data_IF_739125130670
#
_entry.id   IF_739125130670
#
_cell.length_a   1.000
_cell.length_b   1.000
_cell.length_c   1.000
_cell.angle_alpha   90.00
_cell.angle_beta   90.00
_cell.angle_gamma   90.00
#
_symmetry.space_group_name_H-M   'P 1'
#
loop_
_entity.id
_entity.type
_entity.pdbx_description
1 polymer ?
#
# COMPACT_ATOMS: atom_id res chain seq x y z
N UNK A 1 -1.10 -11.52 2.93
CA UNK A 1 0.37 -12.14 3.27
C UNK A 1 0.36 -13.66 3.70
N UNK A 2 -0.76 -14.11 4.13
CA UNK A 2 -1.11 -15.47 4.56
C UNK A 2 -0.29 -16.71 3.52
N UNK A 3 -0.58 -16.13 2.13
CA UNK A 3 -0.20 -17.08 1.35
C UNK A 3 1.04 -16.99 0.87
N UNK A 4 1.83 -15.65 0.78
CA UNK A 4 3.84 -15.49 0.77
C UNK A 4 4.19 -16.12 2.00
N UNK A 5 3.42 -16.17 3.02
CA UNK A 5 4.25 -16.78 3.90
C UNK A 5 4.29 -18.39 3.90
N UNK A 6 3.28 -18.92 3.60
CA UNK A 6 3.47 -20.47 3.36
C UNK A 6 4.10 -20.66 2.30
N UNK A 7 4.11 -20.18 1.19
CA UNK A 7 5.51 -20.33 0.10
C UNK A 7 6.87 -20.63 0.54
N UNK A 8 7.06 -20.05 1.77
CA UNK A 8 8.52 -20.21 2.58
C UNK A 8 9.55 -19.06 1.24
N UNK A 9 9.58 -18.47 1.05
CA UNK A 9 10.36 -17.59 0.11
C UNK A 9 11.87 -17.53 0.73
N UNK A 10 12.79 -17.78 0.05
CA UNK A 10 13.96 -17.27 -0.01
C UNK A 10 14.13 -15.73 -0.54
N UNK A 11 14.32 -14.68 0.63
CA UNK A 11 14.06 -13.33 0.48
C UNK A 11 14.98 -12.69 1.75
N UNK A 12 16.01 -11.66 0.96
CA UNK A 12 16.59 -10.96 2.10
C UNK A 12 15.76 -9.80 2.84
N UNK A 13 16.18 -9.30 3.87
CA UNK A 13 15.62 -8.76 4.98
C UNK A 13 15.33 -7.55 4.28
N UNK A 14 15.85 -6.66 3.64
CA UNK A 14 15.44 -5.84 2.49
C UNK A 14 14.35 -5.72 1.46
N UNK A 15 13.78 -7.06 0.79
CA UNK A 15 13.11 -7.68 -0.17
C UNK A 15 12.00 -7.66 0.99
N UNK A 16 11.76 -8.19 2.31
CA UNK A 16 11.09 -8.40 3.17
C UNK A 16 10.26 -6.88 3.66
N UNK A 17 10.88 -5.85 3.67
CA UNK A 17 10.64 -4.84 4.68
C UNK A 17 9.52 -4.45 3.12
N UNK A 18 10.36 -4.22 2.01
CA UNK A 18 9.81 -3.39 0.38
C UNK A 18 8.35 -3.82 0.14
N UNK A 19 8.81 -5.68 0.57
CA UNK A 19 6.82 -6.23 -0.18
C UNK A 19 5.86 -6.06 1.63
N UNK A 20 6.37 -5.86 2.63
CA UNK A 20 5.72 -5.28 3.41
C UNK A 20 5.13 -4.19 3.29
N UNK A 21 6.06 -3.11 3.17
CA UNK A 21 5.38 -1.81 2.67
C UNK A 21 4.83 -1.78 1.63
N UNK A 22 4.89 -1.69 0.57
CA UNK A 22 4.02 -1.79 -0.63
C UNK A 22 3.08 -2.62 -0.52
N UNK A 23 2.82 -3.93 0.15
CA UNK A 23 1.47 -4.38 0.26
C UNK A 23 0.52 -3.07 1.34
N UNK A 24 1.07 -2.69 2.22
CA UNK A 24 0.68 -2.02 3.42
C UNK A 24 0.29 -0.69 2.42
N UNK A 25 1.04 -0.13 1.82
CA UNK A 25 0.78 1.59 1.55
C UNK A 25 0.14 1.00 0.23
N UNK A 26 0.18 0.15 -0.61
CA UNK A 26 -0.78 0.20 -2.02
C UNK A 26 -2.09 -0.03 -1.68
N UNK A 27 -2.33 -0.75 -0.87
CA UNK A 27 -3.95 -1.06 -0.85
C UNK A 27 -5.21 0.48 -0.34
N UNK A 28 -3.79 1.26 -0.05
CA UNK A 28 -4.53 2.81 -0.63
C UNK A 28 -4.88 3.05 -1.85
N UNK A 29 -4.05 2.50 -2.50
CA UNK A 29 -4.43 3.41 -4.10
C UNK A 29 -5.57 3.41 -4.28
N UNK A 30 -6.75 2.64 -4.62
CA UNK A 30 -8.04 2.42 -4.67
C UNK A 30 -9.17 2.25 -3.45
N UNK A 31 -8.69 2.73 -2.74
CA UNK A 31 -9.38 2.71 -1.38
C UNK A 31 -10.34 1.27 -0.89
N UNK A 32 -10.56 0.62 -1.57
CA UNK A 32 -11.25 -0.92 -1.63
C UNK A 32 -10.01 -2.04 -1.61
N UNK A 33 -8.66 -1.51 -1.91
CA UNK A 33 -7.57 -2.65 -1.57
C UNK A 33 -7.09 -2.28 0.09
N UNK A 34 -7.99 -1.42 1.04
CA UNK A 34 -7.75 -1.73 2.26
C UNK A 34 -8.88 -1.40 3.00
N UNK A 35 -9.23 -2.37 3.96
CA UNK A 35 -10.24 -2.61 5.35
C UNK A 35 -10.75 -1.45 5.74
N UNK A 36 -9.37 -0.61 5.92
CA UNK A 36 -10.16 1.09 6.65
C UNK A 36 -11.35 2.10 5.71
N UNK A 37 -10.49 1.34 4.05
CA UNK A 37 -11.36 2.22 3.27
C UNK A 37 -12.48 1.70 2.45
N UNK A 38 -13.06 0.44 2.62
CA UNK A 38 -14.27 -0.16 2.93
C UNK A 38 -15.32 0.67 3.36
N UNK A 39 -14.43 0.30 5.14
CA UNK A 39 -15.16 1.04 6.16
C UNK A 39 -15.80 2.23 6.23
N UNK A 40 -14.68 3.07 5.58
CA UNK A 40 -14.81 4.91 5.55
C UNK A 40 -16.33 4.84 4.36
N UNK A 41 -16.05 3.77 3.42
CA UNK A 41 -16.75 4.14 2.50
C UNK A 41 -18.52 3.92 3.06
N UNK A 42 -18.47 2.96 3.29
CA UNK A 42 -19.80 2.16 4.10
C UNK A 42 -20.15 3.55 4.68
N UNK A 43 -19.34 4.15 6.23
CA UNK A 43 -19.92 4.73 6.72
C UNK A 43 -19.99 6.41 6.33
N UNK A 44 -19.66 6.84 5.27
CA UNK A 44 -19.57 8.36 4.97
C UNK A 44 -20.72 8.44 4.22
N UNK A 45 -21.90 7.48 4.12
CA UNK A 45 -23.16 7.83 3.59
C UNK A 45 -23.30 8.51 2.08
N UNK A 46 -22.22 8.58 1.32
CA UNK A 46 -22.11 8.27 -0.03
C UNK A 46 -21.15 10.35 0.04
N UNK A 47 -20.39 10.09 1.29
CA UNK A 47 -19.70 11.74 0.85
C UNK A 47 -18.33 11.46 0.77
N UNK A 48 -17.78 10.14 0.50
CA UNK A 48 -17.00 9.75 0.09
C UNK A 48 -17.19 7.95 -0.58
N UNK A 49 -17.16 8.69 -2.00
CA UNK A 49 -17.48 7.14 -2.91
C UNK A 49 -16.26 6.34 -3.46
N UNK A 50 -16.40 5.76 -4.03
CA UNK A 50 -14.98 5.25 -5.19
C UNK A 50 -14.62 6.00 -6.38
N UNK A 51 -15.44 6.45 -7.30
CA UNK A 51 -15.41 7.59 -7.86
C UNK A 51 -14.90 8.82 -7.41
N UNK A 52 -15.22 9.35 -6.16
CA UNK A 52 -14.36 10.62 -5.54
C UNK A 52 -12.97 10.22 -5.33
N UNK A 53 -12.50 8.64 -4.57
CA UNK A 53 -11.46 8.60 -4.57
C UNK A 53 -10.50 8.17 -5.80
N UNK A 54 -11.11 7.70 -7.14
CA UNK A 54 -10.52 7.93 -7.57
C UNK A 54 -9.88 8.60 -9.01
N UNK A 55 -10.69 10.28 -8.33
CA UNK A 55 -10.00 11.40 -8.92
C UNK A 55 -8.73 11.68 -8.16
N UNK A 56 -8.49 11.62 -6.85
CA UNK A 56 -7.23 11.27 -6.18
C UNK A 56 -6.41 10.01 -6.54
N UNK A 57 -6.43 9.01 -7.02
CA UNK A 57 -5.97 8.44 -7.18
C UNK A 57 -4.39 8.94 -7.74
N UNK A 58 -4.15 9.49 -8.97
CA UNK A 58 -2.66 10.03 -8.85
C UNK A 58 -1.86 10.57 -7.66
N UNK A 59 -2.60 11.46 -7.06
CA UNK A 59 -2.12 11.65 -5.77
C UNK A 59 -1.02 10.97 -4.73
N UNK A 60 -2.29 9.96 -4.25
CA UNK A 60 -2.13 8.77 -3.78
C UNK A 60 -1.00 7.96 -4.28
N UNK A 61 -1.21 8.13 -5.43
CA UNK A 61 -0.12 7.02 -6.29
C UNK A 61 1.29 7.57 -6.18
N UNK A 62 1.48 9.30 -6.23
CA UNK A 62 2.72 9.65 -5.76
C UNK A 62 3.41 9.89 -4.65
N UNK A 63 1.96 9.79 -3.80
CA UNK A 63 2.56 8.99 -2.02
C UNK A 63 3.32 7.84 -2.16
N UNK A 64 2.53 6.69 -2.94
CA UNK A 64 3.24 5.49 -2.93
C UNK A 64 4.29 4.91 -3.57
N UNK A 65 4.88 6.19 -4.69
CA UNK A 65 6.06 5.80 -5.17
C UNK A 65 7.10 6.66 -4.30
N UNK A 66 6.82 7.71 -3.63
CA UNK A 66 7.39 8.73 -2.56
C UNK A 66 7.79 7.56 -1.29
N UNK A 67 6.94 6.64 -1.14
CA UNK A 67 7.27 5.89 0.00
C UNK A 67 8.33 4.76 -0.79
N UNK A 68 8.43 4.77 -1.58
CA UNK A 68 9.17 3.36 -2.08
C UNK A 68 10.39 4.28 -2.22
N UNK A 69 10.78 4.99 -2.87
CA UNK A 69 12.09 5.49 -2.72
C UNK A 69 12.67 6.25 -1.37
N UNK A 70 11.50 6.28 -0.39
CA UNK A 70 12.13 6.51 0.71
C UNK A 70 12.26 5.51 1.62
N UNK A 71 11.88 4.44 1.33
CA UNK A 71 12.35 3.01 1.81
C UNK A 71 13.60 2.51 1.06
N UNK A 72 14.04 2.79 0.10
CA UNK A 72 15.13 2.52 -0.69
C UNK A 72 16.23 3.35 -0.24
N UNK A 73 15.80 4.88 0.29
CA UNK A 73 16.95 5.60 0.68
C UNK A 73 17.50 5.24 2.23
N UNK A 74 16.31 5.29 3.14
CA UNK A 74 16.72 4.99 4.23
C UNK A 74 17.12 3.88 4.68
N UNK A 75 16.99 2.55 4.04
CA UNK A 75 17.45 0.99 3.74
C UNK A 75 19.04 0.68 2.92
N UNK A 76 19.21 1.70 2.49
CA UNK A 76 20.07 1.52 1.29
C UNK A 76 21.28 0.26 1.67
N UNK A 77 21.56 0.35 2.99
CA UNK A 77 22.48 -0.56 3.42
C UNK A 77 21.91 -2.76 3.18
N UNK A 78 20.62 -2.63 3.29
CA UNK A 78 19.81 -3.72 3.29
C UNK A 78 19.69 -4.05 1.51
N UNK A 79 19.57 -3.35 0.41
CA UNK A 79 19.61 -3.46 -0.93
C UNK A 79 20.85 -3.74 -1.63
#
# INVERSE_FOLDING_TARGET
MFAVLSMQPDMSLGQWLLVTLTAGVGGSLLSIGSAAGVALMGQARGLYTFAGHLRWAPVIALGYIASILCHLWLNDALF
#
